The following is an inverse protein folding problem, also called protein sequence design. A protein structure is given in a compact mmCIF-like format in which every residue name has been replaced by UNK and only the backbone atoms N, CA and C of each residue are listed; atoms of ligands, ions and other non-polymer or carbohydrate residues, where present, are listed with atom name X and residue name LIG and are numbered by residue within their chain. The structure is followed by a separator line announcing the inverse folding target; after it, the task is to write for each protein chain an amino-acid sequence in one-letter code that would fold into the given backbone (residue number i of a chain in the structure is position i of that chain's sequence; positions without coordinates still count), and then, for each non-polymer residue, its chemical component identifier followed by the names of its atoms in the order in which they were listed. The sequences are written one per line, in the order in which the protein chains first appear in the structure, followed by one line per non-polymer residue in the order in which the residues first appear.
data_IF_383755673750
#
_entry.id   IF_383755673750
#
_cell.length_a   1.000
_cell.length_b   1.000
_cell.length_c   1.000
_cell.angle_alpha   90.00
_cell.angle_beta   90.00
_cell.angle_gamma   90.00
#
_symmetry.space_group_name_H-M   'P 1'
#
loop_
_entity.id
_entity.type
_entity.pdbx_description
1 polymer ?
#
# COMPACT_ATOMS: atom_id res chain seq x y z
N UNK A 1 -21.93 50.95 33.91
CA UNK A 1 -21.39 50.65 34.96
C UNK A 1 -20.92 48.82 35.22
N UNK A 2 -19.97 48.79 34.18
CA UNK A 2 -19.50 47.53 34.09
C UNK A 2 -18.66 46.79 35.63
N UNK A 3 -19.39 45.54 35.89
CA UNK A 3 -19.15 45.12 37.18
C UNK A 3 -18.56 43.48 36.83
N UNK A 4 -17.28 43.56 36.44
CA UNK A 4 -16.91 42.35 36.58
C UNK A 4 -17.01 41.64 38.01
N UNK A 5 -17.88 40.28 37.99
CA UNK A 5 -17.10 39.61 38.92
C UNK A 5 -16.04 38.41 38.57
N UNK A 6 -14.86 38.49 38.92
CA UNK A 6 -13.56 37.51 38.87
C UNK A 6 -14.04 36.52 39.71
N UNK A 7 -14.72 35.12 39.10
CA UNK A 7 -14.03 34.22 40.26
C UNK A 7 -12.80 33.19 40.20
N UNK A 8 -12.51 33.41 42.07
CA UNK A 8 -11.13 32.56 42.44
C UNK A 8 -11.92 31.77 42.76
N UNK A 9 -11.32 30.15 42.02
CA UNK A 9 -11.70 29.31 42.94
C UNK A 9 -10.06 27.93 43.67
N UNK A 10 -9.72 28.38 44.78
CA UNK A 10 -9.02 27.76 45.08
C UNK A 10 -8.35 26.39 45.11
N UNK A 11 -6.77 26.11 45.44
CA UNK A 11 -6.79 24.88 45.78
C UNK A 11 -6.82 24.62 47.01
N UNK A 12 -7.37 22.95 47.15
CA UNK A 12 -6.97 22.88 48.41
C UNK A 12 -6.45 21.65 47.99
N UNK A 13 -5.37 21.43 48.66
CA UNK A 13 -4.22 19.99 49.16
C UNK A 13 -4.83 19.40 50.04
N UNK A 14 -4.91 18.24 50.42
CA UNK A 14 -5.62 17.11 51.48
C UNK A 14 -4.43 16.72 51.26
N UNK A 15 -3.68 16.47 52.85
CA UNK A 15 -2.13 15.76 52.65
C UNK A 15 -2.70 14.44 53.81
N UNK A 16 -2.00 13.29 52.80
CA UNK A 16 -2.09 11.90 53.35
C UNK A 16 -0.92 11.39 53.71
N UNK A 17 -0.40 10.68 54.43
CA UNK A 17 0.89 11.11 54.69
C UNK A 17 1.75 9.63 53.45
N UNK A 18 3.25 9.71 53.66
CA UNK A 18 4.20 9.43 52.98
C UNK A 18 4.20 7.88 52.60
N UNK A 19 4.06 7.41 51.60
CA UNK A 19 4.78 6.14 50.75
C UNK A 19 5.87 6.93 49.87
N UNK A 20 7.67 7.23 49.92
CA UNK A 20 8.56 7.44 49.28
C UNK A 20 8.33 6.51 47.94
N UNK A 21 7.84 7.08 46.65
CA UNK A 21 8.32 6.98 45.49
C UNK A 21 9.57 8.36 44.82
N UNK A 22 10.70 7.54 44.73
CA UNK A 22 11.25 8.88 44.54
C UNK A 22 10.63 8.53 42.72
N UNK A 23 10.19 9.44 42.20
CA UNK A 23 9.62 9.53 41.08
C UNK A 23 10.71 10.09 40.46
N UNK A 24 11.90 9.84 40.09
CA UNK A 24 13.52 10.19 39.53
C UNK A 24 12.66 10.82 38.22
N UNK A 25 12.54 12.04 38.27
CA UNK A 25 11.80 13.05 36.83
C UNK A 25 13.60 12.93 36.40
N UNK A 26 13.86 11.95 35.52
CA UNK A 26 15.02 11.65 34.73
C UNK A 26 14.30 12.09 33.25
N UNK A 27 14.65 13.69 33.08
CA UNK A 27 14.67 14.73 31.67
C UNK A 27 15.09 13.86 30.80
N UNK A 28 13.97 13.28 30.39
CA UNK A 28 14.33 12.36 28.96
C UNK A 28 14.24 13.48 27.86
N UNK A 29 15.84 13.22 27.66
CA UNK A 29 16.90 13.06 26.57
C UNK A 29 16.23 12.99 25.00
N UNK A 30 15.76 13.93 24.52
CA UNK A 30 15.53 13.39 23.17
C UNK A 30 15.84 12.50 22.82
N UNK A 31 14.79 11.59 22.40
CA UNK A 31 15.18 9.90 22.07
C UNK A 31 15.68 10.13 20.66
N UNK A 32 17.20 9.93 20.05
CA UNK A 32 17.58 9.75 19.09
C UNK A 32 16.95 8.56 18.26
N UNK A 33 16.36 9.04 17.44
CA UNK A 33 15.43 7.98 16.15
C UNK A 33 16.07 6.72 15.74
N UNK A 34 15.23 5.82 16.22
CA UNK A 34 15.99 4.53 15.31
C UNK A 34 15.61 4.16 14.05
N UNK A 35 17.05 3.70 13.24
CA UNK A 35 17.00 3.68 11.86
C UNK A 35 15.52 2.42 11.21
N UNK A 36 15.07 1.70 12.46
CA UNK A 36 13.91 1.13 12.19
C UNK A 36 12.56 1.49 11.71
N UNK A 37 12.40 2.52 12.06
CA UNK A 37 11.01 3.56 12.23
C UNK A 37 11.14 4.67 10.81
N UNK A 38 10.20 4.53 10.12
CA UNK A 38 10.12 5.62 9.18
C UNK A 38 10.58 5.32 7.65
N UNK A 39 9.84 3.77 7.38
CA UNK A 39 10.18 2.91 6.02
C UNK A 39 8.87 2.46 5.74
N UNK A 40 8.84 3.19 4.09
CA UNK A 40 7.61 2.54 3.34
C UNK A 40 7.77 1.83 2.26
N UNK A 41 7.17 0.56 2.01
CA UNK A 41 7.14 0.10 0.81
C UNK A 41 5.68 -0.47 0.43
N UNK A 42 4.74 0.47 -0.66
CA UNK A 42 3.67 0.16 -1.15
C UNK A 42 3.35 -1.04 -2.07
N UNK A 43 4.54 -1.20 -2.61
CA UNK A 43 4.95 -2.34 -3.77
C UNK A 43 4.99 -3.79 -3.40
N UNK A 44 5.30 -3.95 -2.53
CA UNK A 44 5.37 -5.33 -1.65
C UNK A 44 4.11 -6.06 -1.53
N UNK A 45 3.42 -6.10 -2.94
CA UNK A 45 2.48 -6.81 -2.64
C UNK A 45 2.62 -8.15 -2.76
N UNK A 46 3.68 -8.86 -3.08
CA UNK A 46 3.80 -10.37 -2.93
C UNK A 46 4.07 -11.19 -1.33
N UNK A 47 4.84 -10.22 -0.50
CA UNK A 47 5.18 -10.80 0.28
C UNK A 47 3.76 -9.88 1.97
N UNK A 48 3.35 -9.06 1.22
CA UNK A 48 1.90 -8.59 2.24
C UNK A 48 0.91 -7.97 0.79
N UNK A 49 0.18 -9.01 1.05
CA UNK A 49 -0.94 -8.60 0.48
C UNK A 49 -2.26 -8.04 0.54
N UNK A 50 -2.83 -7.04 -0.28
CA UNK A 50 -4.46 -6.94 0.12
C UNK A 50 -5.24 -7.91 1.66
N UNK A 51 -5.55 -7.25 2.81
CA UNK A 51 -6.43 -8.00 3.68
C UNK A 51 -7.76 -7.10 3.50
N UNK A 52 -8.88 -7.57 3.17
CA UNK A 52 -9.96 -7.46 3.78
C UNK A 52 -10.29 -7.01 5.15
N UNK A 53 -11.18 -6.24 5.00
CA UNK A 53 -10.84 -5.41 6.66
C UNK A 53 -11.96 -6.38 8.18
N UNK A 54 -12.36 -7.38 7.38
CA UNK A 54 -12.93 -8.45 8.17
C UNK A 54 -12.15 -9.95 8.64
N UNK A 55 -10.64 -9.62 7.77
CA UNK A 55 -9.82 -10.76 8.11
C UNK A 55 -8.34 -9.80 8.59
N UNK A 56 -8.73 -9.00 9.27
CA UNK A 56 -7.33 -8.59 9.64
C UNK A 56 -6.64 -9.10 10.86
N UNK A 57 -7.86 -9.68 11.76
CA UNK A 57 -7.23 -10.62 12.97
C UNK A 57 -6.35 -11.71 12.63
N UNK A 58 -6.88 -11.95 11.48
CA UNK A 58 -6.22 -13.61 10.95
C UNK A 58 -4.74 -13.06 9.98
N UNK A 59 -4.21 -11.77 10.41
CA UNK A 59 -3.21 -11.92 9.84
C UNK A 59 -1.83 -12.16 11.04
N UNK A 60 -0.92 -13.44 10.04
CA UNK A 60 -0.29 -13.93 10.71
C UNK A 60 0.78 -12.94 11.45
N UNK A 61 1.19 -12.91 13.05
CA UNK A 61 2.30 -12.10 13.88
C UNK A 61 3.33 -13.03 14.72
N UNK A 62 4.40 -12.28 15.14
CA UNK A 62 4.96 -13.05 16.60
C UNK A 62 4.47 -12.24 17.10
N UNK A 63 4.33 -13.16 18.64
CA UNK A 63 3.74 -12.50 19.88
C UNK A 63 4.52 -12.97 21.12
N UNK A 64 5.01 -12.65 21.86
CA UNK A 64 5.61 -12.49 23.05
C UNK A 64 7.24 -12.54 22.94
N UNK A 65 7.79 -12.68 21.63
CA UNK A 65 9.12 -12.87 21.58
C UNK A 65 9.74 -11.78 20.53
N UNK A 66 11.28 -11.64 20.32
CA UNK A 66 11.75 -11.08 19.00
C UNK A 66 11.21 -12.21 17.70
N UNK A 67 11.23 -11.42 16.43
CA UNK A 67 11.00 -12.22 15.25
C UNK A 67 12.33 -12.95 14.66
N UNK A 68 12.52 -14.43 14.25
CA UNK A 68 13.45 -15.14 13.57
C UNK A 68 13.43 -14.44 11.66
N UNK A 69 14.43 -14.42 11.23
CA UNK A 69 14.55 -13.72 10.45
C UNK A 69 13.82 -14.82 9.34
N UNK A 70 13.51 -15.75 8.99
CA UNK A 70 12.81 -16.77 8.17
C UNK A 70 11.16 -16.02 8.39
N UNK A 71 10.97 -15.65 9.37
CA UNK A 71 9.46 -14.97 10.01
C UNK A 71 9.66 -13.24 9.29
N UNK A 72 10.50 -12.54 9.03
CA UNK A 72 10.56 -11.66 7.99
C UNK A 72 10.66 -11.84 6.49
N UNK A 73 11.01 -12.73 6.24
CA UNK A 73 11.16 -13.63 4.34
C UNK A 73 9.62 -13.29 4.08
N UNK A 74 9.30 -14.22 5.31
CA UNK A 74 7.53 -14.69 5.16
C UNK A 74 6.38 -13.57 5.38
N UNK A 75 6.96 -12.47 5.71
CA UNK A 75 5.50 -11.77 5.97
C UNK A 75 5.23 -11.38 7.50
N UNK A 76 5.26 -12.52 8.08
CA UNK A 76 4.75 -12.49 9.70
C UNK A 76 5.36 -11.46 11.40
N UNK A 77 6.38 -10.92 10.11
CA UNK A 77 7.17 -10.07 10.71
C UNK A 77 7.49 -9.81 9.46
N UNK A 78 8.35 -8.01 9.98
CA UNK A 78 8.77 -6.87 9.22
C UNK A 78 10.06 -6.70 9.66
N UNK A 79 10.83 -6.50 11.01
CA UNK A 79 11.74 -5.72 11.36
C UNK A 79 12.79 -6.98 12.32
N UNK A 80 14.01 -7.70 11.53
CA UNK A 80 14.31 -8.58 11.99
C UNK A 80 15.68 -7.62 12.68
N UNK A 81 15.86 -7.80 14.09
CA UNK A 81 16.71 -7.25 14.96
C UNK A 81 17.83 -8.06 15.45
N UNK A 82 19.46 -7.69 14.81
CA UNK A 82 20.36 -7.83 15.53
C UNK A 82 20.71 -7.78 17.12
N UNK A 83 20.78 -9.18 17.14
CA UNK A 83 20.74 -9.18 18.98
C UNK A 83 22.09 -8.94 19.39
N UNK A 84 23.37 -8.94 18.79
CA UNK A 84 24.45 -8.76 18.99
C UNK A 84 24.78 -6.87 18.76
N UNK A 85 24.17 -6.15 18.12
CA UNK A 85 24.31 -5.00 17.50
C UNK A 85 23.07 -4.56 19.19
N UNK A 86 21.92 -5.08 19.00
CA UNK A 86 20.94 -4.32 19.97
C UNK A 86 20.20 -5.67 21.17
N UNK A 87 21.13 -5.97 22.02
CA UNK A 87 21.24 -6.73 23.15
C UNK A 87 20.18 -6.42 24.20
N UNK A 88 19.42 -5.02 24.29
CA UNK A 88 18.38 -4.95 24.57
C UNK A 88 17.35 -4.72 24.17
N UNK A 89 17.11 -4.97 23.11
CA UNK A 89 15.93 -4.94 22.50
C UNK A 89 14.98 -6.55 22.26
N UNK A 90 13.80 -5.74 22.52
CA UNK A 90 12.99 -6.64 23.13
C UNK A 90 11.74 -6.42 22.36
N UNK A 91 10.26 -7.29 22.27
CA UNK A 91 8.67 -7.08 22.27
C UNK A 91 8.29 -5.94 23.37
N UNK A 92 7.49 -4.97 22.81
CA UNK A 92 6.42 -4.16 23.90
C UNK A 92 5.50 -5.17 24.34
N UNK A 93 5.18 -5.64 25.33
CA UNK A 93 4.07 -5.83 26.05
C UNK A 93 2.65 -5.81 25.44
N UNK A 94 2.28 -6.29 24.01
CA UNK A 94 1.12 -6.01 23.49
C UNK A 94 0.54 -7.30 22.61
N UNK A 95 -0.21 -7.65 22.38
CA UNK A 95 -1.05 -8.62 21.89
C UNK A 95 -1.05 -8.38 20.11
N UNK A 96 -0.96 -8.62 19.33
CA UNK A 96 -0.76 -8.08 18.18
C UNK A 96 -1.45 -9.71 17.40
N UNK A 97 -2.26 -9.08 16.18
CA UNK A 97 -2.35 -7.82 15.15
C UNK A 97 -3.05 -7.12 16.13
N UNK A 98 -2.82 -5.63 15.61
CA UNK A 98 -3.43 -4.73 16.02
C UNK A 98 -4.22 -3.28 14.97
N UNK A 99 -5.61 -2.95 14.52
CA UNK A 99 -5.46 -1.70 13.56
C UNK A 99 -5.02 -0.87 14.43
N UNK A 100 -4.78 0.35 13.94
CA UNK A 100 -3.69 1.78 13.83
C UNK A 100 -4.31 2.75 12.69
N UNK A 101 -4.33 4.20 12.91
CA UNK A 101 -4.27 5.12 12.07
C UNK A 101 -2.63 5.07 11.84
N UNK A 102 -2.08 5.46 10.74
CA UNK A 102 -0.76 5.94 10.60
C UNK A 102 -1.35 6.87 9.63
N UNK A 103 -0.28 8.10 9.65
CA UNK A 103 -0.38 9.26 8.65
C UNK A 103 0.56 9.39 7.55
N UNK A 104 0.43 8.88 6.38
CA UNK A 104 1.62 8.54 5.00
C UNK A 104 1.59 10.11 4.34
N UNK A 105 3.07 10.30 4.49
CA UNK A 105 3.46 11.78 3.79
C UNK A 105 3.24 11.30 2.48
N UNK A 106 3.34 10.24 1.80
CA UNK A 106 3.41 10.16 0.62
C UNK A 106 2.20 9.75 -0.19
N UNK A 107 0.98 9.49 0.14
CA UNK A 107 -0.36 8.93 0.04
C UNK A 107 -0.99 10.50 0.45
N UNK A 108 -0.59 11.21 1.22
CA UNK A 108 -1.39 12.06 2.25
C UNK A 108 -2.46 11.38 2.77
N UNK A 109 -2.68 10.63 3.40
CA UNK A 109 -3.63 10.02 3.58
C UNK A 109 -3.35 9.57 5.17
N UNK A 110 -4.48 9.59 6.43
CA UNK A 110 -4.71 9.12 7.59
C UNK A 110 -5.18 7.04 7.12
N UNK A 111 -3.89 6.36 6.79
CA UNK A 111 -4.03 5.08 6.66
C UNK A 111 -4.46 4.36 7.66
N UNK A 112 -5.71 3.16 7.44
CA UNK A 112 -5.71 2.29 8.13
C UNK A 112 -4.65 1.05 7.92
N UNK A 113 -3.91 0.80 9.18
CA UNK A 113 -2.96 -0.30 9.44
C UNK A 113 -3.25 -1.14 10.24
N UNK A 114 -2.62 -2.56 9.68
CA UNK A 114 -2.49 -3.47 10.71
C UNK A 114 -1.43 -3.62 11.45
N UNK A 115 -1.01 -3.13 12.33
CA UNK A 115 0.06 -3.39 13.38
C UNK A 115 0.72 -4.41 13.83
N UNK A 116 1.62 -5.13 12.96
CA UNK A 116 2.34 -6.75 13.07
C UNK A 116 3.39 -6.81 14.04
N UNK A 117 3.74 -6.18 14.36
CA UNK A 117 5.33 -6.09 15.01
C UNK A 117 5.45 -4.59 15.95
N UNK A 118 5.82 -4.62 17.23
CA UNK A 118 6.23 -3.87 17.80
C UNK A 118 7.20 -3.80 19.26
N UNK A 119 8.58 -3.21 19.01
CA UNK A 119 9.52 -3.18 19.46
C UNK A 119 10.12 -1.95 20.33
N UNK A 120 10.83 -2.54 21.51
CA UNK A 120 11.22 -1.41 22.33
C UNK A 120 13.06 -1.46 21.64
N UNK A 121 13.44 -0.98 21.69
CA UNK A 121 15.26 -0.92 20.81
C UNK A 121 16.03 0.34 21.21
N UNK A 122 16.72 0.07 21.73
CA UNK A 122 17.50 1.23 22.97
C UNK A 122 16.39 1.92 23.57
N UNK A 123 16.82 3.30 23.37
CA UNK A 123 15.44 4.65 23.53
C UNK A 123 14.33 4.95 23.00
N UNK A 124 14.08 3.89 21.53
CA UNK A 124 13.06 4.27 20.65
C UNK A 124 11.86 2.99 20.97
N UNK A 125 11.23 3.10 20.37
CA UNK A 125 9.82 2.07 20.20
C UNK A 125 9.06 2.43 18.97
N UNK A 126 9.35 1.51 18.19
CA UNK A 126 9.30 0.94 16.96
C UNK A 126 8.38 0.24 16.39
N UNK A 127 7.15 0.31 15.46
CA UNK A 127 6.02 -0.39 14.95
C UNK A 127 6.65 -1.13 13.44
N UNK A 128 6.27 -2.26 13.16
CA UNK A 128 6.34 -2.74 11.90
C UNK A 128 4.72 -2.89 11.79
N UNK A 129 4.35 -2.51 10.80
CA UNK A 129 2.60 -2.80 10.05
C UNK A 129 2.58 -3.11 8.42
N UNK A 130 1.26 -3.61 8.39
CA UNK A 130 0.99 -3.71 6.50
C UNK A 130 -0.24 -2.43 6.78
N UNK A 131 -0.31 -2.44 5.39
CA UNK A 131 -1.68 -1.36 4.87
C UNK A 131 -2.55 -2.60 4.27
N UNK A 132 -3.89 -1.91 4.56
CA UNK A 132 -5.13 -2.95 4.13
C UNK A 132 -5.14 -2.83 2.74
N UNK A 133 -4.26 -2.28 1.97
CA UNK A 133 -4.24 -2.04 0.39
C UNK A 133 -3.06 -2.94 -0.36
N UNK A 134 -2.49 -3.48 0.65
CA UNK A 134 -1.33 -4.09 0.49
C UNK A 134 0.00 -3.47 0.77
N UNK A 135 0.79 -4.12 0.77
CA UNK A 135 2.27 -3.57 0.88
C UNK A 135 2.76 -3.34 2.65
N UNK A 136 3.43 -2.67 2.86
CA UNK A 136 4.26 -2.51 4.25
C UNK A 136 5.07 -1.26 4.95
N UNK A 137 4.92 -1.49 5.97
CA UNK A 137 5.92 0.15 6.60
C UNK A 137 6.55 -0.35 7.70
N UNK A 138 6.82 0.75 8.58
CA UNK A 138 7.27 0.57 9.87
C UNK A 138 7.19 2.27 10.14
N UNK A 139 7.36 2.51 11.12
CA UNK A 139 7.09 3.84 12.18
C UNK A 139 7.81 3.70 13.69
N UNK A 140 7.46 4.70 14.07
CA UNK A 140 7.64 4.85 15.74
C UNK A 140 6.30 4.92 16.17
N UNK A 141 6.42 4.24 17.27
CA UNK A 141 5.19 3.89 18.42
C UNK A 141 4.24 5.21 18.31
N UNK A 142 4.73 6.82 18.58
CA UNK A 142 4.07 7.57 18.40
C UNK A 142 3.87 8.50 17.82
N UNK A 143 3.74 7.43 16.44
CA UNK A 143 3.58 8.03 14.87
C UNK A 143 2.28 7.38 14.38
N UNK A 144 1.45 6.63 15.22
CA UNK A 144 0.48 5.48 14.96
C UNK A 144 -0.54 5.71 16.34
N UNK A 145 -1.84 5.54 15.73
CA UNK A 145 -3.09 5.78 16.99
C UNK A 145 -3.53 4.32 16.96
N UNK A 146 -3.99 3.61 17.90
CA UNK A 146 -4.36 2.15 17.82
C UNK A 146 -5.23 2.78 17.92
N UNK A 147 -6.44 1.80 17.26
CA UNK A 147 -7.56 1.87 17.31
C UNK A 147 -8.38 1.15 18.94
N UNK A 148 -9.79 1.62 19.48
CA UNK A 148 -10.27 0.67 20.56
C UNK A 148 -11.42 -0.46 19.50
N UNK A 149 -11.75 -0.68 20.56
CA UNK A 149 -12.58 -2.19 20.14
C UNK A 149 -13.76 -1.44 19.27
N UNK A 150 -14.14 -0.55 20.22
CA UNK A 150 -16.04 0.26 19.34
C UNK A 150 -15.49 1.00 18.49
N UNK A 151 -14.28 1.78 18.19
CA UNK A 151 -13.88 1.95 16.80
C UNK A 151 -14.06 1.09 15.71
N UNK A 152 -13.32 -0.19 16.36
CA UNK A 152 -13.45 -1.37 15.26
C UNK A 152 -14.61 -1.79 14.92
N UNK A 153 -15.39 -1.95 15.79
CA UNK A 153 -17.06 -2.40 16.14
C UNK A 153 -17.66 -1.75 14.66
N UNK A 154 -17.19 -0.40 14.53
CA UNK A 154 -17.76 0.75 13.32
C UNK A 154 -17.39 0.82 12.18
N UNK A 155 -16.54 0.21 11.94
CA UNK A 155 -15.84 0.02 10.67
C UNK A 155 -16.40 -0.60 9.92
N UNK A 156 -17.18 0.14 8.22
CA UNK A 156 -17.62 -0.20 7.60
C UNK A 156 -16.98 -1.94 6.47
N UNK A 157 -17.12 -2.85 5.91
CA UNK A 157 -16.65 -3.81 5.32
C UNK A 157 -16.19 -3.27 4.02
N UNK A 158 -14.95 -3.52 3.96
CA UNK A 158 -14.05 -3.01 2.88
C UNK A 158 -13.22 -4.07 2.23
N UNK A 159 -13.26 -4.53 0.97
CA UNK A 159 -12.68 -5.55 0.32
C UNK A 159 -11.89 -5.37 -0.84
N UNK A 160 -10.85 -5.98 -0.97
CA UNK A 160 -9.76 -6.10 -2.01
C UNK A 160 -10.22 -6.57 -3.08
N UNK A 161 -10.17 -5.93 -4.31
CA UNK A 161 -9.64 -6.97 -5.35
C UNK A 161 -8.55 -7.27 -5.81
N UNK A 162 -7.97 -8.06 -5.52
CA UNK A 162 -6.43 -8.49 -5.39
C UNK A 162 -6.29 -9.55 -6.49
N UNK A 163 -5.35 -10.23 -7.59
CA UNK A 163 -4.60 -11.21 -8.55
C UNK A 163 -4.02 -10.77 -9.48
N UNK A 164 -3.12 -11.90 -9.79
CA UNK A 164 -1.74 -12.03 -10.69
C UNK A 164 -2.76 -12.28 -12.00
N UNK A 165 -1.88 -11.70 -13.13
CA UNK A 165 -2.04 -12.64 -14.05
C UNK A 165 -0.72 -12.37 -14.84
N UNK A 166 -0.43 -13.51 -15.37
CA UNK A 166 0.69 -13.37 -16.10
C UNK A 166 0.66 -13.28 -17.51
N UNK A 167 1.35 -12.52 -18.82
CA UNK A 167 1.39 -11.99 -19.77
C UNK A 167 2.70 -12.24 -20.73
N UNK A 168 2.44 -13.46 -21.54
CA UNK A 168 3.54 -13.67 -22.38
C UNK A 168 4.13 -12.35 -23.46
N UNK A 169 3.97 -10.72 -22.70
CA UNK A 169 4.90 -10.14 -23.12
C UNK A 169 6.17 -9.37 -22.59
N UNK A 170 7.06 -8.23 -23.07
CA UNK A 170 7.79 -7.55 -21.78
C UNK A 170 7.49 -6.51 -21.19
N UNK A 171 8.13 -6.03 -20.79
CA UNK A 171 7.44 -5.31 -19.30
C UNK A 171 6.84 -3.85 -20.09
N UNK A 172 7.48 -3.61 -21.32
CA UNK A 172 7.62 -1.92 -21.89
C UNK A 172 5.72 -2.13 -22.44
N UNK A 173 5.97 -3.42 -23.22
CA UNK A 173 4.33 -3.53 -24.14
C UNK A 173 3.90 -3.69 -22.90
N UNK A 174 3.59 -4.15 -22.10
CA UNK A 174 2.43 -4.04 -20.88
C UNK A 174 2.04 -3.00 -20.64
N UNK A 175 3.32 -2.12 -20.20
CA UNK A 175 3.15 -0.76 -19.77
C UNK A 175 2.56 0.31 -20.85
N UNK A 176 3.32 -0.52 -21.84
CA UNK A 176 2.23 0.92 -23.16
C UNK A 176 0.53 0.71 -23.56
N UNK A 177 0.16 -0.53 -22.72
CA UNK A 177 -1.19 -0.46 -23.20
C UNK A 177 -1.45 -0.21 -21.81
N UNK A 178 -0.98 -0.17 -20.57
CA UNK A 178 -1.83 0.43 -19.41
C UNK A 178 -1.63 2.05 -19.71
N UNK A 179 -1.14 2.50 -20.02
CA UNK A 179 -0.62 4.42 -20.13
C UNK A 179 -0.78 4.48 -21.05
N UNK A 180 -0.50 4.34 -22.40
CA UNK A 180 -0.47 4.91 -23.48
C UNK A 180 -2.52 5.15 -24.00
N UNK A 181 -2.84 6.61 -24.79
CA UNK A 181 -3.72 6.99 -24.48
C UNK A 181 -4.38 6.29 -26.20
N UNK A 182 -3.20 5.47 -27.14
CA UNK A 182 -3.70 4.52 -27.86
C UNK A 182 -4.62 3.46 -27.82
N UNK A 183 -4.91 2.78 -26.24
CA UNK A 183 -5.37 2.14 -25.45
C UNK A 183 -7.05 2.55 -25.03
N UNK A 184 -6.95 3.70 -24.53
CA UNK A 184 -7.93 3.59 -23.70
C UNK A 184 -9.10 3.31 -24.04
N UNK A 185 -9.73 3.73 -25.35
CA UNK A 185 -11.02 3.35 -25.84
C UNK A 185 -11.60 1.82 -25.67
N UNK A 186 -10.17 0.88 -25.99
CA UNK A 186 -10.45 -0.62 -26.30
C UNK A 186 -10.74 -1.07 -25.06
N UNK A 187 -9.83 -0.53 -23.99
CA UNK A 187 -9.82 -0.94 -22.36
C UNK A 187 -11.10 -0.40 -21.93
N UNK A 188 -11.33 1.22 -22.12
CA UNK A 188 -12.77 1.72 -21.51
C UNK A 188 -14.02 1.00 -22.00
N UNK A 189 -14.35 0.00 -23.01
CA UNK A 189 -15.47 -0.67 -23.83
C UNK A 189 -15.76 -1.76 -22.50
N UNK A 190 -14.72 -2.29 -21.50
CA UNK A 190 -14.82 -3.27 -20.79
C UNK A 190 -14.97 -2.74 -19.35
N UNK A 191 -15.04 -1.78 -19.03
CA UNK A 191 -16.15 -0.46 -17.67
C UNK A 191 -16.20 -0.37 -17.87
N UNK A 192 -16.53 0.89 -18.79
CA UNK A 192 -17.80 1.76 -19.19
C UNK A 192 -18.53 1.49 -20.62
N UNK A 193 -18.91 -0.12 -20.92
CA UNK A 193 -19.52 -0.04 -22.15
C UNK A 193 -20.94 0.69 -22.64
N UNK A 194 -21.15 1.62 -21.98
CA UNK A 194 -22.37 2.66 -22.10
C UNK A 194 -21.82 3.77 -22.67
N UNK A 195 -20.02 3.79 -22.57
CA UNK A 195 -19.29 5.39 -22.56
C UNK A 195 -20.08 6.29 -22.10
N UNK A 196 -20.48 6.28 -20.90
CA UNK A 196 -20.56 7.53 -20.15
C UNK A 196 -19.79 8.41 -19.06
N UNK A 197 -18.46 7.70 -19.38
CA UNK A 197 -17.20 9.05 -19.27
C UNK A 197 -16.99 9.86 -19.50
N UNK A 198 -16.67 11.01 -18.83
CA UNK A 198 -16.06 12.43 -19.71
C UNK A 198 -15.00 11.89 -20.67
N UNK A 199 -14.96 12.56 -21.86
CA UNK A 199 -14.03 12.05 -22.97
C UNK A 199 -12.75 12.51 -22.45
N UNK A 200 -12.64 13.38 -21.61
CA UNK A 200 -11.19 13.62 -21.28
C UNK A 200 -10.51 13.02 -19.56
N UNK A 201 -12.06 11.75 -19.43
CA UNK A 201 -11.48 10.79 -18.41
C UNK A 201 -9.80 10.27 -17.88
N UNK A 202 -9.09 10.24 -19.34
CA UNK A 202 -7.87 9.45 -18.94
C UNK A 202 -7.33 10.74 -19.37
N UNK A 203 -7.36 11.69 -19.44
CA UNK A 203 -6.25 13.06 -19.28
C UNK A 203 -5.75 13.16 -17.53
N UNK A 204 -6.08 12.59 -16.74
CA UNK A 204 -6.05 12.64 -15.21
C UNK A 204 -5.64 11.32 -14.73
N UNK A 205 -5.36 10.69 -15.46
CA UNK A 205 -5.37 8.74 -15.00
C UNK A 205 -3.97 8.40 -15.43
N UNK A 206 -3.56 8.20 -14.31
CA UNK A 206 -1.84 7.30 -15.03
C UNK A 206 -1.98 6.13 -15.27
N UNK A 207 -3.15 5.45 -15.84
CA UNK A 207 -3.41 3.86 -15.74
C UNK A 207 -4.98 4.54 -17.12
N UNK A 208 -4.84 3.13 -17.88
CA UNK A 208 -6.46 2.97 -18.85
C UNK A 208 -7.09 2.30 -18.21
N UNK A 209 -7.80 2.64 -16.73
CA UNK A 209 -8.94 2.16 -16.34
C UNK A 209 -9.06 3.23 -15.38
N UNK A 210 -10.57 3.25 -14.87
CA UNK A 210 -11.25 4.10 -14.18
C UNK A 210 -12.52 3.25 -13.40
N UNK A 211 -12.43 3.87 -12.07
CA UNK A 211 -13.67 3.52 -11.39
C UNK A 211 -14.60 4.73 -11.00
N UNK A 212 -15.39 4.38 -11.41
CA UNK A 212 -16.58 6.18 -11.30
C UNK A 212 -16.63 6.16 -9.27
N UNK A 213 -16.43 5.44 -8.72
CA UNK A 213 -17.05 5.37 -7.38
C UNK A 213 -16.00 5.79 -6.25
N UNK A 214 -14.70 6.24 -7.30
CA UNK A 214 -13.15 6.46 -7.12
C UNK A 214 -13.07 7.55 -5.83
N UNK A 215 -14.02 8.53 -6.29
CA UNK A 215 -13.68 10.13 -6.14
C UNK A 215 -12.62 11.05 -6.52
N UNK A 216 -12.31 11.71 -5.70
CA UNK A 216 -11.23 12.80 -6.65
C UNK A 216 -9.58 12.32 -6.28
N UNK A 217 -8.79 12.40 -7.12
CA UNK A 217 -7.39 11.46 -7.07
C UNK A 217 -6.60 12.82 -5.96
N UNK A 218 -5.89 11.78 -5.22
CA UNK A 218 -5.30 13.09 -3.90
C UNK A 218 -3.74 12.68 -4.81
N UNK A 219 -3.47 11.73 -5.19
CA UNK A 219 -1.87 11.42 -5.56
C UNK A 219 -2.32 10.46 -6.55
N UNK A 220 -0.92 10.63 -7.29
CA UNK A 220 -0.63 9.75 -8.49
C UNK A 220 0.84 9.51 -8.47
N UNK A 221 1.22 8.26 -8.80
CA UNK A 221 2.10 8.10 -9.13
C UNK A 221 2.56 6.73 -10.33
N UNK A 222 2.86 6.97 -11.69
CA UNK A 222 4.13 6.18 -12.46
C UNK A 222 4.63 5.92 -12.83
N UNK A 223 5.79 5.09 -12.72
CA UNK A 223 7.20 4.90 -13.33
C UNK A 223 7.71 3.67 -12.63
N UNK A 224 9.32 3.75 -13.08
CA UNK A 224 10.33 2.63 -12.45
C UNK A 224 10.56 3.04 -10.70
N UNK A 225 10.30 1.82 -10.10
CA UNK A 225 10.84 1.44 -8.58
C UNK A 225 11.59 0.41 -8.75
N UNK A 226 13.15 0.57 -8.10
CA UNK A 226 13.92 -0.73 -7.88
C UNK A 226 13.89 -1.50 -9.49
N UNK A 227 13.56 -1.05 -10.65
CA UNK A 227 13.51 -2.27 -12.18
C UNK A 227 12.29 -2.75 -11.75
N UNK A 228 10.94 -2.29 -11.40
CA UNK A 228 10.03 -2.91 -11.62
C UNK A 228 8.89 -1.66 -11.84
N UNK A 229 8.24 -1.57 -12.74
CA UNK A 229 7.30 -0.71 -13.48
C UNK A 229 6.15 -0.61 -12.44
N UNK A 230 5.43 0.43 -11.42
CA UNK A 230 4.78 0.71 -10.98
C UNK A 230 3.59 1.71 -10.74
N UNK A 231 2.16 1.53 -10.59
CA UNK A 231 1.20 2.43 -10.64
C UNK A 231 0.78 2.63 -9.34
N UNK A 232 0.33 3.99 -9.04
CA UNK A 232 -0.51 3.76 -7.53
C UNK A 232 -1.38 5.31 -7.78
N UNK A 233 -2.42 4.60 -7.86
CA UNK A 233 -3.27 5.75 -7.87
C UNK A 233 -4.14 6.05 -6.81
N UNK A 234 -4.19 7.23 -5.77
CA UNK A 234 -4.69 7.38 -3.94
C UNK A 234 -6.01 8.60 -4.21
N UNK A 235 -7.27 7.38 -4.12
CA UNK A 235 -8.52 8.34 -4.20
C UNK A 235 -9.06 8.54 -3.11
N UNK A 236 -10.03 10.01 -3.12
CA UNK A 236 -10.86 9.72 -1.71
C UNK A 236 -11.88 10.59 -2.20
N UNK A 237 -13.07 10.07 -1.69
CA UNK A 237 -14.63 10.45 -1.53
C UNK A 237 -15.04 11.43 -0.32
N UNK A 238 -16.06 11.61 0.13
CA UNK A 238 -16.55 12.18 1.85
C UNK A 238 -16.86 11.12 2.48
N UNK A 239 -17.08 9.70 2.14
CA UNK A 239 -17.26 8.67 2.25
C UNK A 239 -16.24 7.58 2.50
N UNK A 240 -15.37 7.70 1.53
CA UNK A 240 -14.33 6.74 1.82
C UNK A 240 -13.02 6.72 0.84
N UNK A 241 -12.05 6.14 0.87
CA UNK A 241 -11.15 6.27 0.84
C UNK A 241 -10.54 5.39 -0.03
N UNK A 242 -9.54 5.04 -1.38
CA UNK A 242 -10.07 3.83 -2.22
C UNK A 242 -8.47 4.23 -2.84
N UNK A 243 -7.86 3.30 -3.51
CA UNK A 243 -6.70 3.04 -4.08
C UNK A 243 -6.63 1.82 -5.14
N UNK A 244 -5.80 2.05 -6.33
CA UNK A 244 -5.46 1.49 -7.33
C UNK A 244 -4.17 0.90 -7.65
N UNK A 245 -3.61 -0.13 -7.47
CA UNK A 245 -2.11 -0.40 -7.01
C UNK A 245 -1.63 -1.41 -8.86
N UNK A 246 -1.06 -1.19 -8.96
CA UNK A 246 -0.66 -1.95 -10.87
C UNK A 246 1.14 -2.13 -10.72
N UNK A 247 1.65 -3.54 -10.24
CA UNK A 247 3.25 -3.36 -10.48
C UNK A 247 3.34 -4.78 -11.74
N UNK A 248 4.20 -4.25 -12.43
CA UNK A 248 4.62 -5.39 -13.29
C UNK A 248 6.16 -6.00 -12.40
N UNK A 249 5.57 -7.32 -12.29
CA UNK A 249 7.09 -8.24 -12.41
C UNK A 249 7.69 -8.95 -13.20
N UNK A 250 9.06 -8.82 -13.60
CA UNK A 250 9.12 -9.79 -14.82
C UNK A 250 10.94 -9.51 -15.19
N UNK A 251 11.41 -10.53 -15.68
CA UNK A 251 12.87 -10.34 -15.84
C UNK A 251 13.05 -9.98 -17.09
N UNK A 252 13.99 -9.12 -17.33
CA UNK A 252 14.16 -8.72 -18.36
C UNK A 252 14.57 -9.79 -19.73
N UNK A 253 15.15 -11.02 -18.81
CA UNK A 253 15.42 -11.81 -19.75
C UNK A 253 14.31 -13.26 -19.95
N UNK A 254 12.97 -12.77 -19.70
CA UNK A 254 12.32 -13.72 -19.80
C UNK A 254 11.26 -12.77 -20.99
N UNK A 255 10.74 -13.56 -21.54
CA UNK A 255 9.36 -12.70 -22.60
C UNK A 255 7.65 -12.96 -22.15
N UNK A 256 8.22 -12.57 -20.59
CA UNK A 256 6.75 -12.77 -19.68
C UNK A 256 7.08 -12.34 -18.05
N UNK A 257 5.64 -11.10 -18.51
CA UNK A 257 5.69 -10.37 -17.55
C UNK A 257 4.35 -11.24 -16.55
N UNK A 258 4.35 -10.42 -15.01
CA UNK A 258 3.33 -10.56 -14.32
C UNK A 258 2.77 -9.09 -14.06
N UNK A 259 1.58 -9.14 -14.16
CA UNK A 259 0.52 -7.77 -13.98
C UNK A 259 -0.22 -8.19 -12.41
N UNK A 260 0.55 -7.87 -11.24
CA UNK A 260 -0.18 -8.12 -10.02
C UNK A 260 -1.23 -6.57 -10.02
N UNK A 261 -2.33 -6.86 -9.56
CA UNK A 261 -3.14 -5.93 -9.14
C UNK A 261 -4.16 -5.65 -8.65
N UNK A 262 -4.08 -4.73 -7.37
CA UNK A 262 -4.63 -4.53 -6.28
C UNK A 262 -5.36 -3.05 -5.61
N UNK A 263 -6.96 -3.20 -6.10
CA UNK A 263 -7.98 -2.28 -6.04
C UNK A 263 -8.68 -1.98 -5.20
N UNK A 264 -8.89 -1.28 -4.47
CA UNK A 264 -10.17 -1.26 -3.31
C UNK A 264 -9.60 0.24 -2.06
N UNK A 265 -10.54 -0.11 -1.40
CA UNK A 265 -11.65 -0.89 -0.82
C UNK A 265 -13.22 -1.01 -1.93
N UNK A 266 -13.55 -1.88 -2.04
CA UNK A 266 -14.91 -1.54 -2.76
C UNK A 266 -15.99 -1.91 -1.36
N UNK A 267 -16.87 -1.82 -1.30
CA UNK A 267 -18.15 -2.04 -0.73
C UNK A 267 -18.84 -3.01 -1.55
N UNK A 268 -20.65 -2.69 -1.97
CA UNK A 268 -21.51 -3.64 -2.10
C UNK A 268 -21.59 -3.88 -3.40
N UNK A 269 -20.23 -3.10 -4.28
CA UNK A 269 -20.74 -4.02 -5.66
C UNK A 269 -19.25 -4.67 -5.67
N UNK A 270 -18.58 -4.85 -4.75
CA UNK A 270 -17.58 -5.60 -4.78
C UNK A 270 -17.79 -7.23 -5.82
N UNK A 271 -18.18 -7.38 -6.06
CA UNK A 271 -17.87 -8.80 -7.04
C UNK A 271 -18.23 -8.20 -8.52
N UNK A 272 -19.15 -7.18 -8.48
CA UNK A 272 -18.99 -6.73 -9.84
C UNK A 272 -17.67 -5.94 -10.13
N UNK A 273 -16.89 -5.30 -9.36
CA UNK A 273 -15.67 -4.55 -9.89
C UNK A 273 -14.71 -5.69 -9.50
N UNK A 274 -14.81 -6.99 -8.80
CA UNK A 274 -13.91 -7.78 -8.89
C UNK A 274 -13.88 -8.68 -11.06
N UNK A 275 -15.49 -8.99 -11.27
CA UNK A 275 -15.46 -9.21 -12.43
C UNK A 275 -15.00 -8.29 -13.58
N UNK A 276 -15.64 -6.99 -13.30
CA UNK A 276 -15.04 -5.47 -14.19
C UNK A 276 -13.10 -5.96 -14.63
N UNK A 277 -12.35 -5.68 -13.11
CA UNK A 277 -11.13 -6.02 -12.99
C UNK A 277 -10.43 -6.76 -13.95
N UNK A 278 -11.05 -8.37 -13.39
CA UNK A 278 -10.81 -9.07 -14.62
C UNK A 278 -10.62 -9.73 -15.92
N UNK A 279 -12.01 -9.33 -16.32
CA UNK A 279 -11.80 -8.72 -17.86
C UNK A 279 -10.65 -7.69 -18.74
N UNK A 280 -10.45 -6.41 -17.66
CA UNK A 280 -9.90 -5.51 -18.07
C UNK A 280 -8.36 -5.97 -18.12
N UNK A 281 -8.32 -6.82 -17.41
CA UNK A 281 -6.45 -7.22 -17.25
C UNK A 281 -6.80 -8.58 -18.54
N UNK A 282 -7.74 -9.16 -18.99
CA UNK A 282 -7.33 -10.29 -20.11
C UNK A 282 -7.29 -9.40 -21.36
N UNK A 283 -8.35 -8.43 -21.00
CA UNK A 283 -7.93 -7.39 -22.20
C UNK A 283 -6.83 -6.61 -22.51
N UNK A 284 -6.23 -6.00 -21.37
CA UNK A 284 -5.02 -5.78 -21.10
C UNK A 284 -3.83 -6.90 -21.82
N UNK A 285 -3.69 -7.92 -21.15
CA UNK A 285 -3.27 -9.17 -21.47
C UNK A 285 -2.92 -9.57 -23.45
N UNK A 286 -4.39 -9.69 -24.13
CA UNK A 286 -4.84 -9.97 -25.16
C UNK A 286 -3.81 -8.58 -25.99
N UNK A 287 -4.31 -7.42 -25.61
CA UNK A 287 -3.55 -6.45 -26.25
C UNK A 287 -2.18 -6.37 -26.14
N UNK A 288 -1.29 -6.43 -25.29
CA UNK A 288 0.19 -6.62 -24.92
C UNK A 288 0.94 -8.11 -25.42
N UNK A 289 0.56 -8.86 -25.73
CA UNK A 289 0.42 -10.02 -26.29
C UNK A 289 0.44 -10.00 -28.35
N UNK A 290 -0.65 -9.03 -28.01
CA UNK A 290 -0.70 -8.57 -29.82
C UNK A 290 0.36 -7.66 -30.20
N UNK A 291 0.60 -6.59 -29.31
CA UNK A 291 1.77 -5.47 -30.01
C UNK A 291 3.13 -5.92 -30.06
N UNK A 292 3.33 -7.13 -29.30
CA UNK A 292 4.67 -7.50 -29.53
C UNK A 292 4.50 -8.33 -30.48
N UNK A 293 3.51 -8.78 -30.76
CA UNK A 293 3.51 -9.41 -32.44
C UNK A 293 3.41 -9.00 -33.58
N UNK A 294 3.26 -7.37 -33.38
CA UNK A 294 3.33 -6.72 -34.78
C UNK A 294 4.67 -6.12 -34.50
N UNK A 295 5.49 -5.69 -33.34
CA UNK A 295 6.77 -5.43 -33.29
C UNK A 295 8.12 -6.74 -33.61
N UNK A 296 7.37 -8.21 -33.35
CA UNK A 296 8.50 -8.95 -34.28
C UNK A 296 7.72 -9.57 -35.66
N UNK A 297 6.24 -9.18 -36.05
CA UNK A 297 6.25 -9.28 -37.72
C UNK A 297 7.15 -8.09 -38.44
N UNK A 298 7.45 -6.73 -37.74
CA UNK A 298 8.02 -5.58 -38.46
C UNK A 298 8.77 -5.92 -38.53
N UNK A 299 9.76 -6.74 -37.11
CA UNK A 299 11.35 -7.35 -37.49
C UNK A 299 11.31 -8.15 -38.70
N UNK A 300 10.74 -9.44 -38.71
CA UNK A 300 10.86 -10.18 -39.62
C UNK A 300 10.48 -9.71 -41.28
N UNK A 301 9.65 -8.85 -41.25
CA UNK A 301 9.12 -8.09 -42.71
C UNK A 301 10.23 -7.66 -43.24
N UNK A 302 11.40 -6.67 -42.01
CA UNK A 302 12.32 -5.86 -42.61
C UNK A 302 13.68 -6.59 -42.73
N UNK A 303 13.45 -7.96 -42.12
CA UNK A 303 14.73 -8.81 -42.28
C UNK A 303 14.19 -9.89 -44.19
N UNK A 304 13.68 -10.02 -44.71
CA UNK A 304 12.42 -10.06 -45.63
C UNK A 304 12.96 -9.03 -46.93
N UNK A 305 12.59 -8.05 -46.39
CA UNK A 305 12.70 -7.09 -47.54
C UNK A 305 13.64 -6.66 -47.63
N UNK A 306 14.87 -7.09 -46.96
CA UNK A 306 16.56 -6.01 -47.07
C UNK A 306 16.99 -6.77 -48.20
N UNK A 307 17.27 -5.87 -48.77
CA UNK A 307 18.38 -6.59 -50.18
C UNK A 307 19.38 -7.36 -49.36
N UNK A 308 19.11 -8.88 -50.22
CA UNK A 308 20.07 -9.85 -50.25
C UNK A 308 21.11 -9.04 -50.65
N UNK A 309 22.24 -8.64 -49.72
CA UNK A 309 23.83 -8.03 -50.58
C UNK A 309 24.36 -9.46 -51.06
N UNK A 310 23.63 -9.35 -52.63
CA UNK A 310 24.30 -10.06 -53.52
C UNK A 310 25.70 -9.66 -53.72
N UNK A 311 26.90 -9.75 -52.70
CA UNK A 311 28.16 -9.86 -52.62
C UNK A 311 28.85 -11.05 -53.87
N UNK A 312 28.61 -10.32 -54.91
CA UNK A 312 29.76 -11.08 -55.61
C UNK A 312 31.42 -10.18 -55.54
#
# INVERSE_FOLDING_TARGET
MILCLAATVACSLNEGPGENHQDDVTSSAASVPHQYGGWYCPDNLGGFPAVDILDWNDVPVVNGRMATQEETQNGTSLIFVDAEKYPDARPLDMKMPRLARFFNVQSDKNELVIVIQALAISSDSIVGFRYLNGGNGSARFNEVTLLSDDAIERLAPARFVQFNIPIQADSDAVWSVLTDDAFSASLQAVFDPENTLESDWNQSSEVNFNYPQSGVITRAFAGDVWGSLYIQIDCQSEQQQYVEKFLLSGSKASNETILHIACGPYGEDFMEQKSILQKWAEEVKILSESTQFQADISRWTWRINSPQDSGC
#
